data_IF_497138524643
#
_entry.id   IF_497138524643
#
_cell.length_a   1.000
_cell.length_b   1.000
_cell.length_c   1.000
_cell.angle_alpha   90.00
_cell.angle_beta   90.00
_cell.angle_gamma   90.00
#
_symmetry.space_group_name_H-M   'P 1'
#
loop_
_entity.id
_entity.type
_entity.pdbx_description
1 polymer ?
#
# COMPACT_ATOMS: atom_id res chain seq x y z
N UNK A 1 -26.96 -43.31 1.23
CA UNK A 1 -27.78 -41.77 1.96
C UNK A 1 -27.58 -41.93 3.11
N UNK A 2 -26.88 -40.58 3.55
CA UNK A 2 -26.87 -39.70 4.64
C UNK A 2 -26.27 -38.32 4.64
N UNK A 3 -27.00 -37.52 4.62
CA UNK A 3 -26.18 -36.17 4.94
C UNK A 3 -25.74 -35.86 6.12
N UNK A 4 -24.25 -35.99 5.79
CA UNK A 4 -23.95 -35.04 6.73
C UNK A 4 -23.77 -33.35 6.66
N UNK A 5 -24.16 -32.72 7.28
CA UNK A 5 -24.34 -31.36 7.24
C UNK A 5 -23.06 -30.82 7.05
N UNK A 6 -22.73 -29.81 6.25
CA UNK A 6 -21.69 -28.73 6.45
C UNK A 6 -22.07 -27.89 7.24
N UNK A 7 -21.51 -28.22 8.83
CA UNK A 7 -21.95 -26.47 9.24
C UNK A 7 -21.06 -26.45 9.30
N UNK A 8 -21.25 -24.99 8.59
CA UNK A 8 -20.29 -23.87 8.27
C UNK A 8 -19.51 -23.60 9.97
N UNK A 9 -18.25 -23.42 9.47
CA UNK A 9 -17.10 -23.14 10.22
C UNK A 9 -17.16 -21.39 10.99
N UNK A 10 -17.54 -20.91 11.81
CA UNK A 10 -17.72 -19.65 12.55
C UNK A 10 -16.58 -18.75 11.90
N UNK A 11 -17.37 -17.97 11.24
CA UNK A 11 -16.34 -16.73 10.69
C UNK A 11 -15.57 -16.19 11.42
N UNK A 12 -13.89 -16.27 11.77
CA UNK A 12 -12.94 -15.57 11.85
C UNK A 12 -13.41 -14.55 11.66
N UNK A 13 -13.70 -13.41 12.70
CA UNK A 13 -14.02 -11.98 12.03
C UNK A 13 -12.22 -11.30 11.82
N UNK A 14 -11.84 -11.32 10.77
CA UNK A 14 -10.87 -9.79 10.58
C UNK A 14 -11.54 -8.50 10.62
N UNK A 15 -10.84 -7.33 10.61
CA UNK A 15 -11.10 -6.50 10.90
C UNK A 15 -12.75 -5.69 10.32
N UNK A 16 -13.37 -5.34 10.83
CA UNK A 16 -14.75 -4.73 10.59
C UNK A 16 -14.66 -3.37 9.62
N UNK A 17 -15.41 -3.53 8.52
CA UNK A 17 -15.36 -2.55 7.28
C UNK A 17 -15.62 -1.29 8.54
N UNK A 18 -14.83 -0.19 9.04
CA UNK A 18 -14.78 0.74 9.29
C UNK A 18 -15.84 1.86 8.55
N UNK A 19 -16.81 2.50 8.98
CA UNK A 19 -18.17 3.16 8.57
C UNK A 19 -17.32 4.42 8.10
N UNK A 20 -17.86 4.85 7.37
CA UNK A 20 -17.30 6.47 7.10
C UNK A 20 -18.05 7.27 7.09
N UNK A 21 -18.89 7.53 8.24
CA UNK A 21 -19.53 8.80 9.01
C UNK A 21 -18.47 9.28 10.35
N UNK A 22 -17.63 9.19 10.57
CA UNK A 22 -16.72 9.58 11.56
C UNK A 22 -15.68 10.10 11.48
N UNK A 23 -14.94 9.76 9.80
CA UNK A 23 -13.48 9.80 9.92
C UNK A 23 -12.95 11.48 9.26
N UNK A 24 -12.12 11.99 9.53
CA UNK A 24 -11.30 13.00 9.27
C UNK A 24 -9.81 12.20 8.09
N UNK A 25 -10.04 10.95 7.36
CA UNK A 25 -9.37 10.05 6.74
C UNK A 25 -9.68 9.11 5.94
N UNK A 26 -8.83 8.83 4.55
CA UNK A 26 -9.40 7.55 4.27
C UNK A 26 -9.16 6.51 4.76
N UNK A 27 -9.54 5.39 4.63
CA UNK A 27 -8.71 4.09 5.15
C UNK A 27 -8.48 3.46 3.85
N UNK A 28 -7.07 3.16 3.94
CA UNK A 28 -6.25 3.01 2.31
C UNK A 28 -5.92 1.65 2.85
N UNK A 29 -6.30 0.62 1.87
CA UNK A 29 -5.61 -0.94 1.94
C UNK A 29 -3.95 -0.78 1.28
N UNK A 30 -3.17 -1.23 2.69
CA UNK A 30 -1.86 -1.85 2.06
C UNK A 30 -1.20 -3.01 1.80
N UNK A 31 0.01 -3.50 1.43
CA UNK A 31 0.60 -4.34 1.41
C UNK A 31 1.91 -4.23 0.73
N UNK A 32 2.69 -5.36 0.72
CA UNK A 32 4.13 -4.95 -0.08
C UNK A 32 4.06 -5.06 -1.16
N UNK A 33 2.88 -5.36 -1.95
CA UNK A 33 2.65 -6.01 -3.08
C UNK A 33 1.67 -4.54 -3.70
N UNK A 34 0.88 -3.88 -3.24
CA UNK A 34 0.80 -2.77 -3.37
C UNK A 34 1.56 -1.17 -3.04
N UNK A 35 2.54 -1.13 -2.28
CA UNK A 35 3.64 -0.79 -2.68
C UNK A 35 4.51 -0.77 -3.42
N UNK A 36 5.03 -2.04 -3.67
CA UNK A 36 5.44 -2.15 -5.24
C UNK A 36 4.90 -1.54 -6.16
N UNK A 37 3.77 -1.82 -6.85
CA UNK A 37 2.91 -1.25 -7.68
C UNK A 37 2.48 0.03 -8.19
N UNK A 38 3.06 0.88 -6.45
CA UNK A 38 2.81 2.28 -6.77
C UNK A 38 4.54 2.92 -6.77
N UNK A 39 5.57 2.02 -6.89
CA UNK A 39 6.96 2.59 -6.95
C UNK A 39 6.71 2.22 -8.40
N UNK A 40 6.61 0.94 -9.03
CA UNK A 40 7.17 0.20 -10.42
C UNK A 40 6.27 1.65 -11.27
N UNK A 41 4.70 1.94 -11.03
CA UNK A 41 4.06 3.02 -11.40
C UNK A 41 4.61 4.55 -11.89
N UNK A 42 5.24 4.83 -10.47
CA UNK A 42 5.82 5.85 -9.77
C UNK A 42 7.06 6.24 -10.99
N UNK A 43 8.37 5.12 -11.02
CA UNK A 43 9.44 4.92 -11.64
C UNK A 43 8.80 5.34 -13.47
N UNK A 44 7.72 4.82 -14.01
CA UNK A 44 7.83 4.99 -15.61
C UNK A 44 8.97 4.19 -16.36
N UNK A 45 8.67 5.54 -17.09
CA UNK A 45 10.28 5.20 -18.04
C UNK A 45 11.86 4.96 -17.77
N UNK A 46 11.93 5.23 -16.22
CA UNK A 46 12.93 4.84 -15.40
C UNK A 46 13.13 3.85 -14.80
N UNK A 47 11.93 2.95 -14.78
CA UNK A 47 11.72 1.79 -14.41
C UNK A 47 13.35 0.71 -14.42
N UNK A 48 14.07 0.73 -15.00
CA UNK A 48 15.28 0.25 -14.91
C UNK A 48 16.30 0.70 -13.66
N UNK A 49 16.35 1.85 -13.31
CA UNK A 49 16.97 2.27 -12.32
C UNK A 49 16.23 1.50 -11.34
N UNK A 50 15.11 1.06 -10.64
CA UNK A 50 14.32 0.74 -9.38
C UNK A 50 15.82 -0.30 -9.07
N UNK A 51 16.24 -1.01 -9.84
CA UNK A 51 17.21 -1.84 -8.88
C UNK A 51 18.34 -1.26 -7.91
N UNK A 52 18.98 -0.01 -8.65
CA UNK A 52 20.23 0.90 -8.14
C UNK A 52 20.00 1.78 -7.29
N UNK A 53 18.45 2.12 -7.27
CA UNK A 53 18.04 2.96 -6.30
C UNK A 53 17.50 2.38 -4.97
N UNK A 54 16.82 1.10 -5.14
CA UNK A 54 16.50 0.51 -3.87
C UNK A 54 17.73 0.09 -3.08
N UNK A 55 18.74 -0.70 -3.90
CA UNK A 55 20.34 -0.52 -3.05
C UNK A 55 20.43 0.09 -1.86
N UNK A 56 20.16 1.45 -3.02
CA UNK A 56 20.40 2.92 -1.85
C UNK A 56 20.19 3.36 -0.71
N UNK A 57 19.05 2.67 -0.59
CA UNK A 57 17.65 2.75 0.21
C UNK A 57 17.68 1.65 1.53
N UNK A 58 17.84 0.11 1.10
CA UNK A 58 17.41 -1.20 1.94
C UNK A 58 18.29 -2.31 0.92
N UNK A 59 19.50 -2.65 1.95
CA UNK A 59 20.15 -3.13 1.85
C UNK A 59 19.01 -4.91 1.59
N UNK A 60 18.46 -4.93 2.63
CA UNK A 60 17.41 -5.89 3.27
C UNK A 60 16.74 -6.52 2.12
N UNK A 61 16.27 -5.65 1.04
CA UNK A 61 15.18 -6.07 -0.43
C UNK A 61 15.65 -5.69 -1.58
N UNK A 62 15.84 -6.91 -2.48
CA UNK A 62 16.78 -6.80 -3.82
C UNK A 62 15.23 -6.73 -4.75
N UNK A 63 15.34 -6.05 -5.00
CA UNK A 63 14.53 -5.48 -6.53
C UNK A 63 15.51 -5.73 -8.22
N UNK A 64 15.12 -7.00 -9.24
CA UNK A 64 14.94 -6.99 -10.33
C UNK A 64 14.34 -6.56 -11.39
N UNK A 65 14.46 -6.34 -12.32
CA UNK A 65 13.93 -5.61 -13.42
C UNK A 65 14.42 -6.22 -14.63
N UNK A 66 13.90 -7.39 -15.12
CA UNK A 66 13.64 -7.68 -16.75
C UNK A 66 13.12 -7.14 -17.40
N UNK A 67 13.99 -7.29 -19.27
CA UNK A 67 13.34 -6.34 -19.92
C UNK A 67 12.98 -7.07 -21.32
N UNK A 68 12.01 -7.38 -21.83
CA UNK A 68 11.79 -8.00 -23.26
C UNK A 68 10.91 -6.91 -24.18
N UNK A 69 11.19 -6.46 -25.03
CA UNK A 69 10.61 -5.77 -25.75
C UNK A 69 10.31 -4.69 -25.12
N UNK A 70 8.71 -4.58 -24.80
CA UNK A 70 7.99 -4.09 -24.03
C UNK A 70 7.47 -4.40 -22.92
N UNK A 71 7.74 -5.58 -23.21
CA UNK A 71 7.29 -6.30 -21.48
C UNK A 71 8.27 -5.77 -20.30
N UNK A 72 7.69 -5.58 -19.14
CA UNK A 72 8.90 -5.17 -18.12
C UNK A 72 8.40 -6.37 -16.97
N UNK A 73 9.48 -6.89 -16.12
CA UNK A 73 8.76 -7.67 -15.53
C UNK A 73 10.33 -7.46 -14.43
N UNK A 74 9.11 -7.08 -13.01
CA UNK A 74 9.52 -6.32 -12.00
C UNK A 74 9.63 -7.89 -10.41
N UNK A 75 10.62 -7.88 -9.99
CA UNK A 75 10.97 -8.75 -8.54
C UNK A 75 11.17 -8.24 -7.68
N UNK A 76 10.67 -8.53 -6.40
CA UNK A 76 11.27 -7.66 -5.56
C UNK A 76 10.55 -9.29 -4.21
N UNK A 77 12.60 -9.07 -3.70
CA UNK A 77 12.68 -10.50 -2.65
C UNK A 77 13.32 -9.85 -1.30
N UNK A 78 12.42 -10.21 -0.23
CA UNK A 78 13.14 -9.96 0.97
C UNK A 78 12.51 -10.86 1.16
N UNK A 79 12.91 -11.42 3.12
CA UNK A 79 12.89 -12.02 3.99
C UNK A 79 11.77 -12.87 4.22
N UNK A 80 10.42 -11.96 4.13
CA UNK A 80 9.08 -12.01 3.74
C UNK A 80 7.96 -11.87 2.49
N UNK A 81 9.02 -11.81 1.91
CA UNK A 81 7.68 -11.18 0.80
C UNK A 81 8.62 -11.92 -0.47
N UNK A 82 8.14 -12.59 -1.35
CA UNK A 82 8.51 -12.52 -2.74
C UNK A 82 7.28 -12.16 -4.10
N UNK A 83 7.63 -11.01 -4.74
CA UNK A 83 6.29 -10.32 -5.35
C UNK A 83 6.83 -10.43 -6.36
N UNK A 84 6.18 -10.35 -7.52
CA UNK A 84 6.40 -10.30 -9.21
C UNK A 84 5.25 -9.32 -9.78
N UNK A 85 5.64 -8.80 -10.15
CA UNK A 85 5.02 -7.42 -11.01
C UNK A 85 5.20 -7.66 -12.66
N UNK A 86 4.27 -7.48 -13.36
CA UNK A 86 4.60 -8.11 -15.13
C UNK A 86 3.51 -6.50 -15.50
N UNK A 87 3.76 -5.59 -16.34
CA UNK A 87 3.96 -4.94 -17.28
C UNK A 87 3.81 -5.50 -18.71
N UNK A 88 2.71 -5.85 -19.13
CA UNK A 88 2.71 -6.09 -20.91
C UNK A 88 2.91 -5.11 -22.12
N UNK A 89 2.76 -3.40 -21.48
CA UNK A 89 2.90 -2.28 -22.33
C UNK A 89 4.05 -1.67 -21.12
N UNK A 90 5.25 -1.55 -21.17
CA UNK A 90 6.05 -0.29 -20.41
C UNK A 90 5.29 1.11 -21.37
N UNK A 91 5.15 1.01 -22.68
CA UNK A 91 4.67 2.21 -23.15
C UNK A 91 3.19 2.74 -22.58
N UNK A 92 2.69 2.27 -21.89
CA UNK A 92 1.78 2.36 -20.99
C UNK A 92 1.84 3.10 -19.62
N UNK A 93 3.29 3.16 -19.23
CA UNK A 93 3.97 3.32 -18.27
C UNK A 93 4.36 4.79 -18.74
N UNK A 94 4.76 5.00 -20.35
CA UNK A 94 5.43 6.20 -20.73
C UNK A 94 4.97 7.36 -20.09
N UNK A 95 5.97 8.43 -20.12
CA UNK A 95 5.46 10.01 -19.69
C UNK A 95 4.25 10.05 -18.39
N UNK A 96 3.63 10.77 -17.51
CA UNK A 96 2.88 11.03 -16.57
C UNK A 96 2.01 9.98 -16.12
N UNK A 97 2.27 8.83 -15.42
CA UNK A 97 1.16 7.65 -14.76
C UNK A 97 0.61 8.54 -13.87
N UNK A 98 0.80 10.06 -13.43
CA UNK A 98 -0.38 10.60 -12.56
C UNK A 98 -1.70 10.00 -12.26
N UNK A 99 -2.47 9.53 -13.10
CA UNK A 99 -3.72 9.47 -13.16
C UNK A 99 -3.84 7.71 -12.37
N UNK A 100 -2.86 7.30 -13.04
CA UNK A 100 -3.23 5.61 -12.94
C UNK A 100 -2.76 5.70 -11.24
N UNK A 101 -1.62 6.16 -10.34
CA UNK A 101 -1.15 5.92 -8.92
C UNK A 101 -2.60 6.29 -8.08
N UNK A 102 -2.56 7.63 -8.17
CA UNK A 102 -4.19 8.18 -7.51
C UNK A 102 -5.44 7.16 -7.80
N UNK A 103 -5.81 6.90 -8.94
CA UNK A 103 -6.75 6.13 -9.34
C UNK A 103 -6.35 4.68 -8.44
N UNK A 104 -5.69 4.06 -8.57
CA UNK A 104 -5.17 2.66 -8.10
C UNK A 104 -5.30 2.75 -6.43
N UNK A 105 -4.72 4.00 -5.54
CA UNK A 105 -5.26 4.51 -4.45
C UNK A 105 -7.21 4.72 -4.39
N UNK A 106 -7.34 5.33 -5.26
CA UNK A 106 -8.68 5.66 -5.01
C UNK A 106 -9.88 4.18 -5.28
N UNK A 107 -9.00 3.73 -6.15
CA UNK A 107 -9.76 1.91 -5.95
C UNK A 107 -9.66 1.25 -5.00
N UNK A 108 -8.57 1.48 -4.59
CA UNK A 108 -8.39 1.10 -2.74
C UNK A 108 -9.09 1.18 -1.92
N UNK A 109 -9.14 2.41 -1.70
CA UNK A 109 -10.56 3.37 -0.47
C UNK A 109 -11.73 2.67 -0.84
N UNK A 110 -11.90 2.95 -2.20
CA UNK A 110 -13.48 2.26 -2.58
C UNK A 110 -13.71 1.09 -2.70
N UNK A 111 -12.61 0.03 -2.61
CA UNK A 111 -12.75 -0.85 -2.20
C UNK A 111 -13.22 -1.79 -1.13
N UNK A 112 -12.45 -1.17 -0.31
CA UNK A 112 -12.46 -1.11 0.96
C UNK A 112 -14.02 -0.57 1.75
N UNK A 113 -13.90 0.42 1.08
CA UNK A 113 -15.34 0.56 1.91
C UNK A 113 -17.00 -0.56 0.83
N UNK A 114 -16.21 -0.61 -0.19
CA UNK A 114 -18.06 -1.51 -1.01
C UNK A 114 -17.81 -2.88 -1.30
N UNK A 115 -16.62 -2.95 -1.48
CA UNK A 115 -16.41 -4.25 -1.75
C UNK A 115 -15.38 -5.50 -1.46
N UNK A 116 -14.37 -5.05 -0.34
CA UNK A 116 -13.35 -5.80 0.38
C UNK A 116 -13.92 -5.87 2.14
N UNK A 117 -14.44 -6.96 2.31
CA UNK A 117 -14.80 -7.13 3.54
C UNK A 117 -13.76 -8.60 4.47
N UNK A 118 -12.72 -8.09 5.63
CA UNK A 118 -12.44 -9.41 6.09
C UNK A 118 -11.62 -9.48 5.12
N UNK A 119 -10.51 -8.78 4.17
CA UNK A 119 -9.26 -8.90 3.33
C UNK A 119 -10.38 -10.01 1.99
N UNK A 120 -11.56 -10.22 1.90
CA UNK A 120 -12.03 -11.15 0.95
C UNK A 120 -12.62 -10.66 0.10
N UNK A 121 -13.05 -10.39 -1.21
CA UNK A 121 -13.83 -9.66 -2.04
C UNK A 121 -15.35 -10.21 -1.85
N UNK A 122 -16.05 -9.00 -1.68
CA UNK A 122 -17.62 -9.33 -1.81
C UNK A 122 -18.08 -9.01 -2.65
N UNK A 123 -17.51 -8.29 -3.55
CA UNK A 123 -18.16 -7.65 -4.86
C UNK A 123 -16.80 -7.53 -5.64
N UNK A 124 -17.25 -8.08 -6.93
CA UNK A 124 -16.33 -7.84 -7.85
C UNK A 124 -16.33 -6.37 -8.32
N UNK A 125 -16.71 -5.54 -7.74
CA UNK A 125 -16.36 -4.27 -8.27
C UNK A 125 -17.12 -3.28 -7.19
N UNK A 126 -16.45 -1.71 -7.68
CA UNK A 126 -16.95 -0.53 -7.57
C UNK A 126 -17.28 0.21 -8.23
N UNK A 127 -18.34 0.96 -7.54
CA UNK A 127 -18.84 2.22 -8.30
C UNK A 127 -19.18 3.60 -7.46
N UNK A 128 -18.70 4.91 -8.53
CA UNK A 128 -18.51 6.08 -7.57
C UNK A 128 -19.01 7.40 -9.05
N UNK A 129 -19.40 7.81 -8.26
CA UNK A 129 -19.90 9.44 -9.60
C UNK A 129 -18.84 10.15 -10.00
N UNK A 130 -18.59 10.25 -11.07
CA UNK A 130 -17.40 10.82 -12.02
C UNK A 130 -17.23 12.00 -11.37
N UNK A 131 -18.25 12.65 -10.81
CA UNK A 131 -18.03 14.53 -9.99
C UNK A 131 -17.22 13.87 -9.01
N UNK A 132 -17.18 12.99 -8.39
CA UNK A 132 -16.16 12.67 -6.84
C UNK A 132 -14.51 13.02 -7.23
N UNK A 133 -14.47 12.66 -8.39
CA UNK A 133 -13.27 13.18 -8.73
C UNK A 133 -12.66 14.45 -8.90
N UNK A 134 -13.83 15.30 -9.55
CA UNK A 134 -13.54 17.11 -8.58
C UNK A 134 -13.78 17.32 -7.71
N UNK A 135 -14.73 16.72 -7.24
CA UNK A 135 -15.18 16.79 -5.71
C UNK A 135 -13.76 16.89 -4.87
N UNK A 136 -12.99 15.75 -4.69
CA UNK A 136 -11.90 14.91 -4.19
C UNK A 136 -11.12 16.04 -4.37
N UNK A 137 -10.80 17.08 -5.32
CA UNK A 137 -10.01 17.36 -5.63
C UNK A 137 -8.87 17.42 -6.64
N UNK A 138 -9.06 15.58 -7.36
CA UNK A 138 -8.19 15.20 -8.26
C UNK A 138 -8.00 15.69 -9.08
N UNK A 139 -9.32 16.02 -10.02
CA UNK A 139 -9.11 17.01 -11.49
C UNK A 139 -9.93 18.23 -10.77
N UNK A 140 -9.83 19.26 -12.01
CA UNK A 140 -10.50 20.52 -11.93
C UNK A 140 -11.83 20.22 -12.77
N UNK A 141 -12.15 19.66 -13.55
CA UNK A 141 -13.08 19.54 -14.53
C UNK A 141 -13.70 18.13 -14.63
N UNK A 142 -15.10 18.08 -15.36
CA UNK A 142 -15.75 16.61 -15.56
C UNK A 142 -14.70 15.75 -16.85
N UNK A 143 -14.80 16.68 -17.66
CA UNK A 143 -13.76 16.18 -18.71
C UNK A 143 -12.54 15.73 -18.57
N UNK A 144 -11.57 16.84 -18.03
CA UNK A 144 -10.17 16.30 -17.48
C UNK A 144 -10.38 14.97 -16.47
N UNK A 145 -11.37 14.43 -15.68
CA UNK A 145 -11.96 13.55 -14.58
C UNK A 145 -12.15 12.46 -15.76
N UNK A 146 -12.85 12.45 -16.86
CA UNK A 146 -13.44 11.44 -17.78
C UNK A 146 -11.44 10.77 -18.56
N UNK A 147 -10.77 11.84 -19.36
CA UNK A 147 -10.03 11.66 -20.11
C UNK A 147 -8.63 10.67 -19.01
N UNK A 148 -8.83 11.21 -17.56
CA UNK A 148 -8.03 10.91 -16.90
C UNK A 148 -8.29 9.14 -16.16
N UNK A 149 -9.36 9.21 -16.20
CA UNK A 149 -9.93 7.93 -15.63
C UNK A 149 -9.96 6.96 -16.67
N UNK A 150 -10.03 7.53 -17.26
CA UNK A 150 -9.82 6.53 -19.15
C UNK A 150 -8.27 6.02 -19.21
N UNK A 151 -7.66 6.73 -19.19
CA UNK A 151 -5.96 6.73 -19.58
C UNK A 151 -5.72 6.31 -17.97
N UNK A 152 -5.71 6.68 -16.99
CA UNK A 152 -4.92 5.79 -16.21
C UNK A 152 -6.00 4.31 -15.77
N UNK A 153 -7.13 3.84 -15.94
CA UNK A 153 -7.92 2.17 -16.22
C UNK A 153 -7.40 1.64 -17.06
N UNK A 154 -6.90 2.40 -18.02
CA UNK A 154 -5.79 1.44 -19.05
C UNK A 154 -4.94 1.03 -18.69
N UNK A 155 -4.18 1.54 -17.91
CA UNK A 155 -2.11 1.39 -17.11
C UNK A 155 -2.86 -0.05 -16.28
N UNK A 156 -4.05 0.97 -15.44
CA UNK A 156 -4.01 -0.10 -14.31
C UNK A 156 -4.40 -1.53 -14.53
N UNK A 157 -5.80 -1.84 -15.90
CA UNK A 157 -5.83 -3.07 -16.49
C UNK A 157 -4.87 -4.24 -16.71
N UNK A 158 -3.81 -2.92 -17.34
CA UNK A 158 -2.53 -4.14 -17.80
C UNK A 158 -1.32 -4.41 -16.73
N UNK A 159 -1.41 -3.92 -15.81
CA UNK A 159 -0.63 -4.91 -14.39
C UNK A 159 -0.90 -6.19 -14.02
N UNK A 160 0.03 -6.73 -14.14
CA UNK A 160 -0.23 -8.47 -13.44
C UNK A 160 0.50 -8.92 -12.54
N UNK A 161 0.46 -9.33 -11.22
CA UNK A 161 0.83 -9.43 -10.41
C UNK A 161 0.94 -10.71 -9.86
N UNK A 162 1.91 -11.41 -9.74
CA UNK A 162 2.20 -12.74 -8.99
C UNK A 162 3.09 -12.54 -7.44
N UNK A 163 3.15 -13.83 -6.84
CA UNK A 163 3.45 -14.01 -5.82
C UNK A 163 3.27 -14.57 -4.90
N UNK A 164 3.75 -14.02 -3.31
CA UNK A 164 3.99 -14.92 -1.96
C UNK A 164 4.43 -13.69 -0.87
N UNK A 165 3.25 -13.49 0.08
CA UNK A 165 3.76 -12.38 0.86
C UNK A 165 3.28 -13.11 2.37
N UNK A 166 4.68 -13.27 3.10
CA UNK A 166 4.63 -13.66 4.71
C UNK A 166 3.88 -12.67 5.50
N UNK A 167 2.49 -12.97 5.64
CA UNK A 167 1.38 -11.83 6.71
C UNK A 167 1.99 -12.44 8.06
N UNK A 168 2.72 -13.52 8.58
CA UNK A 168 2.90 -13.98 9.97
C UNK A 168 3.60 -15.09 10.10
N UNK A 169 4.54 -15.79 10.78
CA UNK A 169 5.47 -17.06 11.31
C UNK A 169 4.49 -18.30 10.69
N UNK A 170 2.90 -17.91 10.55
CA UNK A 170 2.42 -19.17 9.53
C UNK A 170 0.93 -18.45 8.98
N UNK A 171 0.97 -17.72 8.18
CA UNK A 171 -0.15 -17.45 7.49
C UNK A 171 1.05 -16.59 6.11
N UNK A 172 0.60 -16.73 5.01
CA UNK A 172 0.98 -16.02 3.57
C UNK A 172 -0.31 -16.23 3.02
N UNK A 173 -0.13 -15.29 2.23
CA UNK A 173 -0.64 -14.81 0.96
C UNK A 173 -0.31 -14.87 -0.14
N UNK A 174 -1.19 -15.17 -1.40
CA UNK A 174 -0.49 -15.33 -2.84
C UNK A 174 -1.07 -15.74 -3.84
N UNK A 175 -0.46 -15.67 -4.99
CA UNK A 175 -1.46 -15.47 -6.32
C UNK A 175 -0.42 -16.20 -7.20
N UNK A 176 -0.99 -17.37 -7.37
CA UNK A 176 -0.53 -19.00 -7.94
C UNK A 176 0.06 -18.48 -9.44
N UNK A 177 -0.41 -17.57 -9.96
CA UNK A 177 0.12 -17.03 -11.56
C UNK A 177 -0.03 -15.69 -11.61
N UNK A 178 0.53 -15.29 -13.12
CA UNK A 178 0.28 -13.86 -12.85
C UNK A 178 -1.01 -13.42 -13.93
N UNK A 179 -1.82 -13.13 -12.64
CA UNK A 179 -3.28 -12.65 -13.00
C UNK A 179 -2.86 -10.93 -13.15
N UNK A 180 -3.95 -10.23 -13.51
CA UNK A 180 -4.67 -9.03 -13.43
C UNK A 180 -5.60 -8.94 -12.26
N UNK A 181 -5.06 -7.33 -11.61
CA UNK A 181 -5.89 -6.88 -10.62
C UNK A 181 -7.05 -6.28 -10.55
N UNK A 182 -7.22 -5.71 -11.82
CA UNK A 182 -8.30 -5.00 -12.17
C UNK A 182 -8.68 -6.00 -13.65
N UNK A 183 -9.87 -5.85 -13.88
CA UNK A 183 -10.75 -6.89 -15.08
C UNK A 183 -11.25 -5.60 -16.31
N UNK A 184 -11.29 -4.93 -15.71
CA UNK A 184 -11.96 -3.69 -16.20
C UNK A 184 -12.57 -2.36 -15.70
N UNK A 185 -12.69 -1.31 -16.71
CA UNK A 185 -13.17 -0.01 -15.96
C UNK A 185 -14.38 0.55 -16.95
N UNK A 186 -15.69 1.01 -16.94
CA UNK A 186 -15.88 1.83 -17.66
C UNK A 186 -16.95 3.79 -16.61
N UNK A 187 -17.25 3.99 -17.33
CA UNK A 187 -17.80 5.32 -17.58
C UNK A 187 -19.18 5.48 -18.27
N UNK A 188 -20.27 5.37 -17.28
CA UNK A 188 -21.91 5.16 -17.71
C UNK A 188 -22.70 6.11 -16.85
N UNK A 189 -23.38 7.20 -17.68
CA UNK A 189 -24.52 8.02 -17.40
C UNK A 189 -23.76 8.95 -16.28
N UNK A 190 -22.31 9.22 -15.97
CA UNK A 190 -21.94 9.59 -15.08
C UNK A 190 -21.30 8.98 -14.31
N UNK A 191 -20.88 7.59 -14.05
CA UNK A 191 -20.90 6.71 -12.99
C UNK A 191 -19.67 5.86 -13.13
N UNK A 192 -18.47 5.66 -12.90
CA UNK A 192 -17.41 5.40 -12.77
C UNK A 192 -17.68 3.62 -12.12
N UNK A 193 -17.24 2.76 -13.07
CA UNK A 193 -17.62 1.43 -12.36
C UNK A 193 -15.78 0.78 -12.89
N UNK A 194 -15.00 0.27 -11.91
CA UNK A 194 -14.09 -0.44 -11.49
C UNK A 194 -14.36 -2.11 -11.37
N UNK A 195 -13.62 -2.64 -12.12
CA UNK A 195 -13.65 -4.51 -12.30
C UNK A 195 -12.72 -4.95 -10.89
N UNK A 196 -12.87 -6.14 -10.13
CA UNK A 196 -11.83 -6.30 -9.52
C UNK A 196 -11.69 -7.84 -9.95
N UNK A 197 -10.44 -8.49 -9.90
CA UNK A 197 -10.58 -9.90 -10.58
C UNK A 197 -10.75 -10.96 -8.84
N UNK A 198 -11.77 -11.16 -9.01
CA UNK A 198 -12.36 -12.35 -8.62
C UNK A 198 -11.53 -13.71 -7.77
N UNK A 199 -10.75 -13.66 -9.11
CA UNK A 199 -9.61 -14.90 -8.92
C UNK A 199 -8.35 -15.07 -7.58
N UNK A 200 -8.08 -13.91 -7.45
CA UNK A 200 -7.17 -13.68 -6.64
C UNK A 200 -7.51 -13.40 -5.18
N UNK A 201 -6.51 -13.90 -4.33
CA UNK A 201 -6.43 -13.81 -3.15
C UNK A 201 -5.94 -11.83 -2.74
N UNK A 202 -7.44 -11.10 -2.78
CA UNK A 202 -7.26 -9.70 -2.33
C UNK A 202 -6.48 -9.17 -1.09
N UNK A 203 -6.06 -10.43 -0.29
CA UNK A 203 -5.77 -9.92 1.02
C UNK A 203 -3.88 -10.25 0.38
N UNK A 204 -3.57 -10.33 -0.18
CA UNK A 204 -2.22 -10.10 -0.98
C UNK A 204 -2.22 -8.56 -1.24
N UNK A 205 -3.41 -7.97 -1.78
CA UNK A 205 -3.25 -5.97 -2.06
C UNK A 205 -3.50 -5.43 -0.45
N UNK A 206 -4.67 -5.91 -0.02
CA UNK A 206 -5.38 -5.46 0.84
C UNK A 206 -5.12 -6.31 2.29
N UNK A 207 -3.44 -6.24 2.29
CA UNK A 207 -3.27 -7.54 3.68
C UNK A 207 -3.30 -6.22 5.37
N UNK A 208 -3.42 -4.66 4.90
CA UNK A 208 -3.43 -3.69 5.90
C UNK A 208 -3.82 -2.55 5.91
N UNK A 209 -4.05 -2.01 6.45
CA UNK A 209 -5.00 -0.59 6.43
C UNK A 209 -3.63 0.71 6.63
N UNK A 210 -3.88 1.79 6.24
CA UNK A 210 -3.38 3.04 6.99
C UNK A 210 -4.18 4.15 6.87
N UNK A 211 -4.21 4.74 7.62
CA UNK A 211 -5.42 6.29 7.24
C UNK A 211 -4.07 7.19 6.30
N UNK A 212 -5.07 7.93 5.71
CA UNK A 212 -4.51 8.96 4.67
C UNK A 212 -4.99 10.03 4.88
N UNK A 213 -4.82 11.33 4.76
CA UNK A 213 -5.48 12.98 4.61
C UNK A 213 -6.42 13.31 3.73
N UNK A 214 -7.35 13.57 4.23
CA UNK A 214 -8.45 13.63 3.00
C UNK A 214 -8.28 14.93 1.76
N UNK A 215 -7.20 15.57 1.95
CA UNK A 215 -6.25 16.65 0.76
C UNK A 215 -5.61 15.74 0.08
N UNK A 216 -5.24 14.67 -0.05
CA UNK A 216 -4.35 13.70 -0.70
C UNK A 216 -4.64 13.83 -1.86
N UNK A 217 -5.75 14.02 -2.15
CA UNK A 217 -6.03 13.78 -3.66
C UNK A 217 -6.20 15.46 -4.74
N UNK A 218 -5.75 16.38 -4.06
CA UNK A 218 -5.59 17.73 -4.23
C UNK A 218 -4.09 17.99 -4.70
N UNK A 219 -3.51 17.26 -3.97
CA UNK A 219 -2.07 17.48 -3.85
C UNK A 219 -1.41 16.99 -5.56
N UNK A 220 -0.27 18.09 -5.63
CA UNK A 220 0.66 17.15 -6.87
C UNK A 220 1.29 15.79 -6.49
N UNK A 221 1.67 15.72 -7.81
CA UNK A 221 2.34 14.15 -7.71
C UNK A 221 3.06 13.67 -6.78
N UNK A 222 4.39 14.17 -6.83
CA UNK A 222 4.79 13.92 -5.62
C UNK A 222 4.64 14.44 -4.00
N UNK A 223 4.17 15.88 -4.17
CA UNK A 223 3.29 15.69 -2.64
C UNK A 223 2.26 13.90 -2.29
N UNK A 224 2.06 13.95 -3.19
CA UNK A 224 1.09 12.80 -2.94
C UNK A 224 1.26 11.52 -2.89
N UNK A 225 3.00 11.44 -3.35
CA UNK A 225 3.67 9.77 -3.58
C UNK A 225 4.19 10.32 -2.01
N UNK A 226 4.70 11.39 -1.66
CA UNK A 226 5.35 11.24 -0.30
C UNK A 226 4.48 11.64 0.85
N UNK A 227 3.13 11.94 1.02
CA UNK A 227 2.73 12.06 1.52
C UNK A 227 1.81 10.51 1.96
N UNK A 228 1.76 10.17 0.71
CA UNK A 228 1.20 8.18 0.93
C UNK A 228 2.32 7.57 1.48
N UNK A 229 3.83 7.75 1.10
CA UNK A 229 5.13 7.31 1.47
C UNK A 229 5.56 7.13 3.22
N UNK A 230 4.82 8.64 3.36
CA UNK A 230 4.90 9.30 5.22
C UNK A 230 4.10 8.45 5.91
N UNK A 231 2.85 8.03 5.74
CA UNK A 231 1.84 7.72 6.16
C UNK A 231 1.87 5.46 5.84
N UNK A 232 2.49 5.07 5.20
CA UNK A 232 2.66 4.32 4.65
C UNK A 232 4.13 3.88 6.22
N UNK A 233 4.93 4.47 6.18
CA UNK A 233 6.48 4.40 6.70
C UNK A 233 5.72 4.59 8.69
N UNK A 234 4.96 5.73 8.90
CA UNK A 234 4.14 6.31 10.28
C UNK A 234 3.51 4.59 10.82
N UNK A 235 2.94 3.91 9.88
CA UNK A 235 2.61 2.53 10.58
C UNK A 235 3.49 1.76 10.91
N UNK A 236 4.61 1.37 10.27
CA UNK A 236 5.47 0.78 10.95
C UNK A 236 6.08 1.29 11.46
N UNK A 237 6.50 2.55 12.10
CA UNK A 237 6.52 3.44 13.37
C UNK A 237 6.02 3.85 13.91
N UNK A 238 5.13 2.77 14.37
CA UNK A 238 4.04 3.34 15.80
C UNK A 238 4.56 3.15 17.12
N UNK A 239 5.57 2.16 17.25
CA UNK A 239 6.07 2.63 18.41
C UNK A 239 7.20 3.81 18.82
N UNK A 240 7.99 4.42 17.61
CA UNK A 240 8.53 5.76 17.44
C UNK A 240 7.26 6.63 17.87
N UNK A 241 6.32 7.06 17.31
CA UNK A 241 5.35 7.79 17.44
C UNK A 241 4.53 8.01 18.84
N UNK A 242 4.61 6.49 19.71
CA UNK A 242 3.76 6.38 20.87
C UNK A 242 4.60 6.69 21.90
N UNK A 243 6.32 6.67 21.85
CA UNK A 243 7.13 6.77 22.76
C UNK A 243 7.98 8.24 22.64
N UNK A 244 7.98 8.94 21.14
CA UNK A 244 8.76 9.89 21.05
C UNK A 244 7.83 11.16 19.79
N UNK A 245 6.86 11.14 19.88
CA UNK A 245 5.69 11.21 18.88
C UNK A 245 5.80 11.61 17.49
N UNK A 246 7.43 11.42 17.03
CA UNK A 246 7.76 11.19 15.62
C UNK A 246 8.70 10.22 15.07
N UNK A 247 8.73 9.92 14.01
CA UNK A 247 9.99 9.26 13.14
C UNK A 247 10.37 10.49 11.87
N UNK A 248 11.51 9.64 11.50
CA UNK A 248 12.30 9.92 10.27
C UNK A 248 12.35 9.60 9.11
N UNK A 249 12.72 9.97 8.10
CA UNK A 249 13.17 9.47 6.70
C UNK A 249 14.23 10.54 5.99
N UNK A 250 14.72 9.20 5.76
CA UNK A 250 16.00 10.27 4.82
C UNK A 250 15.96 10.46 3.73
N UNK A 251 16.60 11.67 3.33
CA UNK A 251 16.23 12.98 2.07
C UNK A 251 16.71 11.90 0.91
N UNK A 252 18.00 11.07 0.52
CA UNK A 252 18.11 9.27 -0.11
C UNK A 252 16.38 8.84 -0.16
N UNK A 253 15.78 8.56 1.12
CA UNK A 253 14.52 7.21 0.92
C UNK A 253 13.61 8.46 -0.02
N UNK A 254 13.30 9.89 0.20
CA UNK A 254 12.47 10.39 -0.42
C UNK A 254 12.90 10.89 -1.90
N UNK A 255 14.14 11.16 -2.04
CA UNK A 255 14.64 11.26 -3.51
C UNK A 255 14.16 10.08 -4.11
N UNK A 256 14.32 8.36 -3.59
CA UNK A 256 14.17 7.57 -4.34
C UNK A 256 12.43 7.46 -4.66
N UNK A 257 11.90 7.81 -3.35
CA UNK A 257 10.29 7.65 -3.34
C UNK A 257 9.40 8.64 -4.73
N UNK A 258 10.27 9.68 -4.88
CA UNK A 258 9.76 10.76 -5.99
C UNK A 258 10.07 10.56 -7.10
N UNK A 259 10.96 9.87 -7.31
CA UNK A 259 11.52 8.95 -8.59
C UNK A 259 12.82 10.32 -9.22
N UNK A 260 13.38 11.04 -8.01
CA UNK A 260 14.17 12.02 -8.48
C UNK A 260 15.54 11.93 -9.20
N UNK A 261 16.09 12.52 -10.36
CA UNK A 261 17.30 11.94 -10.63
C UNK A 261 18.71 11.45 -10.00
N UNK A 262 19.70 11.25 -9.92
CA UNK A 262 20.76 11.05 -9.32
C UNK A 262 21.37 12.36 -9.42
N UNK A 263 22.21 12.57 -8.24
CA UNK A 263 23.03 13.58 -7.92
C UNK A 263 24.58 14.06 -9.05
N UNK A 264 24.51 12.65 -9.05
CA UNK A 264 25.78 12.44 -10.17
C UNK A 264 25.26 12.68 -11.61
N UNK A 265 26.34 13.61 -11.91
CA UNK A 265 26.10 13.90 -13.66
C UNK A 265 25.38 14.63 -13.64
N UNK A 266 24.19 15.35 -12.99
CA UNK A 266 23.52 16.91 -12.66
C UNK A 266 23.90 18.37 -12.78
N UNK A 267 23.12 18.75 -13.83
CA UNK A 267 24.02 20.51 -13.90
C UNK A 267 23.26 21.19 -12.68
N UNK A 268 21.80 20.92 -12.20
CA UNK A 268 21.40 21.90 -11.52
C UNK A 268 20.75 20.61 -9.97
N UNK A 269 21.15 20.31 -9.52
CA UNK A 269 20.94 19.61 -8.25
C UNK A 269 20.26 20.27 -7.52
N UNK A 270 20.22 21.13 -7.31
CA UNK A 270 19.27 21.87 -5.85
C UNK A 270 17.69 22.19 -6.50
N UNK A 271 17.68 22.61 -7.82
CA UNK A 271 16.78 22.65 -8.89
C UNK A 271 16.01 21.22 -9.01
N UNK A 272 16.76 20.21 -9.09
CA UNK A 272 16.14 19.12 -10.00
C UNK A 272 16.14 17.84 -8.76
N UNK A 273 16.71 18.32 -7.68
CA UNK A 273 16.42 17.32 -6.07
C UNK A 273 15.83 18.17 -5.25
N UNK A 274 16.48 19.13 -4.71
CA UNK A 274 16.10 19.57 -3.93
C UNK A 274 14.88 20.63 -3.52
N UNK A 275 14.91 21.45 -4.30
CA UNK A 275 13.42 22.06 -4.52
C UNK A 275 12.18 21.42 -4.46
N UNK A 276 12.15 20.14 -5.62
CA UNK A 276 10.97 19.34 -5.39
C UNK A 276 10.57 18.44 -4.43
N UNK A 277 11.58 18.54 -3.92
CA UNK A 277 11.34 17.49 -2.22
C UNK A 277 10.52 19.00 -1.55
N UNK A 278 11.45 19.90 -0.98
CA UNK A 278 11.12 21.33 -0.67
C UNK A 278 9.36 21.56 -0.66
N UNK A 279 9.45 21.28 -2.10
CA UNK A 279 8.40 22.38 -2.85
C UNK A 279 7.28 20.83 -2.44
N UNK A 280 6.85 19.74 -2.43
CA UNK A 280 6.33 18.48 -2.10
C UNK A 280 6.23 18.52 -0.34
N UNK A 281 6.80 19.28 0.18
CA UNK A 281 6.40 19.29 1.44
C UNK A 281 5.62 20.52 1.87
N UNK A 282 6.12 21.54 1.40
CA UNK A 282 5.29 22.97 1.77
C UNK A 282 4.15 22.69 1.13
N UNK A 283 3.73 21.70 -0.23
CA UNK A 283 2.36 21.62 -0.31
C UNK A 283 1.40 21.14 0.71
N UNK A 284 2.00 19.92 1.11
CA UNK A 284 1.45 19.40 2.57
C UNK A 284 0.78 19.87 3.40
N UNK A 285 1.63 20.90 3.79
CA UNK A 285 1.85 21.90 5.24
C UNK A 285 0.85 22.36 4.48
N UNK A 286 0.47 23.12 3.84
CA UNK A 286 -0.64 23.86 3.23
C UNK A 286 -1.57 23.53 3.10
N UNK A 287 -1.70 22.50 2.34
CA UNK A 287 -3.37 21.57 2.42
C UNK A 287 -3.47 21.36 3.86
N UNK A 288 -2.70 20.55 4.59
CA UNK A 288 -3.06 20.11 5.84
C UNK A 288 -3.46 21.51 6.84
N UNK A 289 -2.79 22.68 7.17
CA UNK A 289 -3.49 23.93 7.62
C UNK A 289 -4.72 24.18 7.39
N UNK A 290 -4.93 23.98 5.56
CA UNK A 290 -6.02 24.71 5.06
C UNK A 290 -7.08 23.43 5.34
N UNK A 291 -6.82 22.10 6.08
CA UNK A 291 -8.00 21.20 6.24
C UNK A 291 -8.21 21.40 7.30
N UNK A 292 -7.15 20.53 8.30
CA UNK A 292 -7.46 20.11 9.36
C UNK A 292 -7.57 21.50 10.68
N UNK A 293 -6.39 22.46 10.56
CA UNK A 293 -6.33 24.25 10.91
C UNK A 293 -5.55 23.66 12.41
N UNK A 294 -4.79 22.50 12.34
CA UNK A 294 -4.07 22.21 13.50
C UNK A 294 -2.49 21.44 12.80
N UNK A 295 -1.68 21.63 14.28
CA UNK A 295 -0.51 21.15 13.90
C UNK A 295 -0.25 19.70 14.59
N UNK A 296 -1.37 18.57 14.14
CA UNK A 296 -1.28 17.03 14.87
C UNK A 296 -0.26 16.29 13.47
N UNK A 297 0.07 17.10 12.66
CA UNK A 297 0.92 16.24 11.46
C UNK A 297 1.61 17.51 11.00
N UNK A 298 3.40 17.31 11.16
CA UNK A 298 3.85 18.51 10.75
C UNK A 298 5.27 17.76 10.48
N UNK A 299 5.73 18.68 9.54
CA UNK A 299 7.03 17.99 8.25
C UNK A 299 8.27 19.23 8.76
N UNK A 300 9.06 18.98 9.60
CA UNK A 300 10.72 19.52 9.47
C UNK A 300 12.08 18.82 8.80
N UNK A 301 11.96 19.19 7.52
CA UNK A 301 13.57 19.32 6.93
C UNK A 301 14.64 19.45 7.72
N UNK A 302 15.25 18.74 8.40
CA UNK A 302 16.59 18.90 9.11
C UNK A 302 17.34 18.35 8.18
N UNK A 303 18.53 19.48 8.11
CA UNK A 303 19.87 19.43 6.76
C UNK A 303 20.36 20.78 7.44
N UNK A 304 21.79 20.61 6.82
CA UNK A 304 22.85 21.98 7.25
C UNK A 304 22.35 22.44 5.28
N UNK A 305 21.86 23.84 5.40
CA UNK A 305 21.43 24.86 4.51
C UNK A 305 23.67 25.16 3.74
N UNK A 306 24.28 25.19 4.01
CA UNK A 306 25.25 25.04 3.39
C UNK A 306 25.59 23.70 2.42
N UNK A 307 25.41 22.50 2.71
CA UNK A 307 25.51 21.16 2.41
C UNK A 307 25.66 21.13 0.90
N UNK A 308 26.67 20.23 0.08
CA UNK A 308 26.92 19.67 -0.91
C UNK A 308 25.50 18.58 -1.08
N UNK A 309 25.04 18.83 -2.72
CA UNK A 309 23.98 17.98 -2.58
C UNK A 309 23.66 16.56 -2.09
N UNK A 310 24.90 15.69 -2.52
CA UNK A 310 25.01 14.78 -1.53
C UNK A 310 24.93 14.39 -0.02
N UNK A 311 25.44 15.43 0.72
CA UNK A 311 25.79 15.39 1.99
C UNK A 311 24.38 15.93 2.60
N UNK A 312 23.25 16.76 1.70
CA UNK A 312 21.77 16.89 1.81
C UNK A 312 21.16 15.87 1.94
N UNK A 313 21.74 14.52 0.79
CA UNK A 313 20.91 13.40 0.65
C UNK A 313 21.03 11.96 1.81
N UNK A 314 22.42 12.27 1.94
CA UNK A 314 22.94 11.26 2.87
C UNK A 314 22.80 11.78 4.10
N UNK A 315 22.78 12.67 4.83
CA UNK A 315 22.45 13.23 6.27
C UNK A 315 21.51 13.96 6.32
N UNK A 316 20.67 14.45 5.07
CA UNK A 316 19.60 15.27 5.85
C UNK A 316 18.58 14.26 5.67
N UNK A 317 17.41 14.93 6.27
CA UNK A 317 16.13 14.30 6.87
C UNK A 317 14.77 14.60 7.12
N UNK A 318 13.78 13.87 6.81
CA UNK A 318 12.57 14.80 7.22
C UNK A 318 11.73 14.02 8.55
N UNK A 319 12.04 15.01 9.56
CA UNK A 319 11.52 14.65 10.66
C UNK A 319 9.64 14.90 10.63
N UNK A 320 8.71 13.49 10.94
CA UNK A 320 7.65 13.50 10.37
C UNK A 320 7.20 13.44 12.26
N UNK A 321 6.59 14.38 12.53
CA UNK A 321 5.61 14.43 14.10
C UNK A 321 4.39 14.21 13.64
N UNK A 322 3.84 13.42 14.36
CA UNK A 322 2.25 13.01 14.84
C UNK A 322 1.72 12.74 15.83
N UNK A 323 0.89 13.34 16.40
CA UNK A 323 -0.11 13.58 17.63
C UNK A 323 -1.43 13.84 17.20
N UNK A 324 -2.49 13.85 18.12
CA UNK A 324 -3.51 13.82 18.33
C UNK A 324 -4.44 12.94 17.84
N UNK A 325 -5.80 13.14 16.56
CA UNK A 325 -6.18 12.16 15.46
C UNK A 325 -5.58 10.93 15.31
N UNK A 326 -4.17 12.02 14.28
CA UNK A 326 -3.39 10.98 13.62
C UNK A 326 -2.71 9.83 14.09
N UNK A 327 -1.91 10.62 15.60
CA UNK A 327 -0.94 9.49 16.30
C UNK A 327 -2.31 7.93 17.08
N UNK A 328 -3.12 8.67 17.69
CA UNK A 328 -4.30 7.75 17.92
C UNK A 328 -5.24 6.42 17.66
N UNK A 329 -4.90 7.02 16.13
CA UNK A 329 -5.50 6.46 14.80
C UNK A 329 -4.75 5.29 14.65
N UNK A 330 -3.03 5.79 14.58
CA UNK A 330 -1.83 5.03 13.98
C UNK A 330 -2.20 3.54 15.25
N UNK A 331 -2.18 4.25 16.74
CA UNK A 331 -1.79 3.23 17.54
C UNK A 331 -2.83 2.22 17.85
N UNK A 332 -4.41 2.85 17.58
CA UNK A 332 -5.11 2.04 17.72
C UNK A 332 -5.64 0.70 16.81
N UNK A 333 -5.27 1.41 15.28
CA UNK A 333 -4.83 0.46 14.41
C UNK A 333 -3.91 -0.77 14.55
N UNK A 334 -2.51 -0.23 15.16
CA UNK A 334 -1.72 -1.44 15.22
C UNK A 334 -1.76 -2.37 16.80
N UNK A 335 -3.04 -1.88 17.89
CA UNK A 335 -3.12 -2.09 19.02
C UNK A 335 -4.21 -3.60 18.11
N UNK A 336 -4.48 -3.09 17.54
CA UNK A 336 -6.61 -3.92 16.66
C UNK A 336 -5.46 -5.36 15.99
N UNK A 337 -4.62 -4.96 15.26
CA UNK A 337 -3.50 -5.83 14.60
C UNK A 337 -3.02 -6.97 15.90
N UNK A 338 -2.44 -6.59 16.90
CA UNK A 338 -1.61 -6.93 17.80
C UNK A 338 -2.77 -8.40 18.47
N UNK A 339 -3.36 -7.20 18.96
CA UNK A 339 -4.91 -8.11 19.38
C UNK A 339 -5.53 -9.45 18.44
N UNK A 340 -5.71 -9.11 17.27
CA UNK A 340 -6.02 -9.80 16.36
C UNK A 340 -5.08 -11.37 16.44
N UNK A 341 -3.83 -10.95 16.15
CA UNK A 341 -2.30 -11.99 16.02
C UNK A 341 -2.60 -12.77 17.39
N UNK A 342 -2.06 -12.29 18.26
CA UNK A 342 -2.47 -12.93 19.70
C UNK A 342 -3.59 -14.21 19.80
N UNK A 343 -4.67 -13.47 19.36
CA UNK A 343 -6.53 -14.35 19.15
C UNK A 343 -6.19 -15.54 18.66
N UNK A 344 -5.26 -14.96 17.18
CA UNK A 344 -5.58 -15.97 16.10
C UNK A 344 -4.60 -17.01 16.58
N UNK A 345 -3.07 -16.82 17.73
CA UNK A 345 -1.68 -17.52 17.63
C UNK A 345 -2.68 -18.61 19.40
N UNK A 346 -3.36 -17.91 20.15
CA UNK A 346 -4.11 -18.87 20.92
C UNK A 346 -5.30 -19.77 20.38
N UNK A 347 -5.51 -19.53 19.11
CA UNK A 347 -6.75 -20.30 18.93
C UNK A 347 -6.03 -21.93 18.00
N UNK A 348 -4.80 -21.04 17.82
CA UNK A 348 -4.13 -22.08 17.27
C UNK A 348 -3.68 -23.61 18.20
N UNK A 349 -3.00 -22.58 19.14
CA UNK A 349 -2.19 -23.25 20.14
C UNK A 349 -3.38 -24.44 20.58
N UNK A 350 -4.71 -24.42 20.99
CA UNK A 350 -5.76 -25.00 21.42
C UNK A 350 -6.11 -25.96 20.26
N UNK A 351 -5.76 -25.52 19.31
CA UNK A 351 -6.36 -26.55 17.98
C UNK A 351 -4.94 -27.95 17.96
N UNK A 352 -4.02 -26.78 18.26
CA UNK A 352 -2.77 -27.93 18.19
C UNK A 352 -2.77 -28.81 19.82
N UNK A 353 -3.13 -28.48 20.78
CA UNK A 353 -3.41 -29.35 22.06
C UNK A 353 -4.21 -30.37 21.96
N UNK A 354 -5.50 -29.87 21.27
CA UNK A 354 -6.66 -31.07 20.65
C UNK A 354 -6.22 -31.74 20.14
N UNK A 355 -5.69 -31.89 18.59
CA UNK A 355 -5.28 -32.74 18.19
C UNK A 355 -4.26 -33.54 18.62
N UNK A 356 -2.91 -33.08 19.50
CA UNK A 356 -2.20 -33.78 20.24
C UNK A 356 -2.98 -34.61 21.21
N UNK A 357 -4.01 -34.09 21.94
CA UNK A 357 -5.01 -34.94 22.91
C UNK A 357 -5.39 -35.78 21.88
N UNK A 358 -5.90 -35.51 21.18
CA UNK A 358 -6.76 -36.66 20.29
C UNK A 358 -5.71 -37.85 19.48
N UNK A 359 -4.94 -37.58 19.30
CA UNK A 359 -3.35 -38.32 18.77
C UNK A 359 -3.10 -39.20 20.34
N UNK A 360 -2.52 -38.39 21.23
CA UNK A 360 -2.28 -39.66 22.35
C UNK A 360 -3.47 -40.53 22.78
N UNK A 361 -4.84 -40.13 22.76
CA UNK A 361 -5.86 -41.03 23.44
C UNK A 361 -5.97 -42.16 22.13
N UNK A 362 -6.10 -42.08 20.63
CA UNK A 362 -5.58 -42.91 20.29
C UNK A 362 -4.76 -43.86 20.24
N UNK A 363 -3.63 -43.83 20.25
CA UNK A 363 -2.53 -44.36 20.82
C UNK A 363 -2.40 -45.01 21.99
N UNK A 364 -3.43 -44.80 23.17
CA UNK A 364 -3.50 -45.44 23.93
C UNK A 364 -4.51 -46.23 23.89
N UNK A 365 -5.51 -46.15 22.94
CA UNK A 365 -6.59 -47.06 22.52
C UNK A 365 -6.22 -48.11 21.41
N UNK A 366 -5.11 -47.69 21.07
CA UNK A 366 -4.31 -49.18 20.04
C UNK A 366 -3.18 -49.05 20.61
N UNK A 367 -2.57 -49.00 21.72
CA UNK A 367 -1.82 -49.79 22.56
C UNK A 367 -2.51 -50.62 24.00
N UNK A 368 -4.09 -50.42 24.25
CA UNK A 368 -4.72 -51.40 25.23
C UNK A 368 -5.05 -52.43 25.05
N UNK A 369 -4.94 -52.61 23.68
CA UNK A 369 -5.81 -54.24 23.24
C UNK A 369 -5.00 -55.50 23.00
N UNK A 370 -3.50 -55.41 23.75
CA UNK A 370 -2.87 -56.42 23.82
C UNK A 370 -2.73 -57.35 25.32
N UNK A 371 -4.04 -56.63 26.10
CA UNK A 371 -3.60 -57.90 27.19
C UNK A 371 -5.30 -57.97 27.43
N UNK A 372 -5.70 -58.96 26.49
CA UNK A 372 -7.97 -59.50 26.83
C UNK A 372 -7.41 -60.68 26.54
#
# INVERSE_FOLDING_TARGET
>A
MNKTKLTALPNVQPIAPFRPEENNFYNVPNSTASNLILEVMGAGDSIADLPARKRQINHNTAIEVLEDGRKRQISLVNEKAQVTIELADIDKLAGSNKPAKKLFVLALIKANEQAIYNGQLTKDYISFPLQELVDIGFYKSLRSARAGFNSGMDTLTSLKVKGQIQQTKKRESSIAALEVLFTGARIEKGQCTVFFNNRINWSFIAQYFTILPRYYFKLSNRASDLLYYIFFLARQHTRDIETQGYFTISFRAIQHRLQLPSEKGLNNPLRDIREPIENAIEQIEIEHSGLYHNMEFALLPVYDDAAPIADYLDNGYLKVSLSGAFATTFIAISKETAKQIETAQKRRDRIAEKAIAINTAKKLEEGGGENA
#
